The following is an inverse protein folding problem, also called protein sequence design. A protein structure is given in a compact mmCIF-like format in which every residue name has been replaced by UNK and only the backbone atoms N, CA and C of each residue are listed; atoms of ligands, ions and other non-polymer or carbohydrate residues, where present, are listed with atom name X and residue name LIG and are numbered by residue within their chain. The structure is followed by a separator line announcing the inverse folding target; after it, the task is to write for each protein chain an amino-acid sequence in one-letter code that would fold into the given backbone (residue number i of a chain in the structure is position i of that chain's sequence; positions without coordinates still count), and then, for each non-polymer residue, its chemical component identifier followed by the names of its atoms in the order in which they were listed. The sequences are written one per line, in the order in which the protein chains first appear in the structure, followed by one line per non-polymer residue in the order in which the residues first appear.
data_IF_439122809812
#
_entry.id   IF_439122809812
#
_cell.length_a   1.000
_cell.length_b   1.000
_cell.length_c   1.000
_cell.angle_alpha   90.00
_cell.angle_beta   90.00
_cell.angle_gamma   90.00
#
_symmetry.space_group_name_H-M   'P 1'
#
loop_
_entity.id
_entity.type
_entity.pdbx_description
1 polymer ?
#
# COMPACT_ATOMS: atom_id res chain seq x y z
N UNK A 1 -9.80 20.46 9.07
CA UNK A 1 -10.42 20.28 8.08
C UNK A 1 -8.82 19.27 7.48
N UNK A 2 -9.43 18.27 6.88
CA UNK A 2 -8.25 17.38 6.95
C UNK A 2 -6.96 18.07 4.77
N UNK A 3 -6.10 18.21 5.09
CA UNK A 3 -5.31 18.79 3.61
C UNK A 3 -5.43 17.56 2.71
N UNK A 4 -5.64 17.64 1.52
CA UNK A 4 -5.30 16.41 0.61
C UNK A 4 -4.26 15.47 0.96
N UNK A 5 -3.93 15.05 0.49
CA UNK A 5 -2.66 14.56 0.68
C UNK A 5 -2.08 15.08 -0.75
N UNK A 6 -2.59 14.65 -1.72
CA UNK A 6 -1.67 15.40 -2.60
C UNK A 6 -2.82 16.19 -3.59
N UNK A 7 -2.44 17.77 -4.10
CA UNK A 7 -3.98 18.32 -4.61
C UNK A 7 -4.43 18.23 -6.02
N UNK A 8 -5.51 18.41 -5.94
CA UNK A 8 -5.90 18.05 -7.53
C UNK A 8 -5.21 18.46 -8.72
N UNK A 9 -4.79 19.62 -8.63
CA UNK A 9 -4.67 19.94 -9.74
C UNK A 9 -2.87 19.04 -9.94
N UNK A 10 -2.13 18.71 -8.88
CA UNK A 10 -0.95 18.56 -9.21
C UNK A 10 -0.86 16.93 -9.49
N UNK A 11 -2.25 16.23 -8.93
CA UNK A 11 -2.40 14.76 -9.40
C UNK A 11 -2.70 14.13 -11.25
N UNK A 12 -3.64 15.71 -11.29
CA UNK A 12 -3.86 15.81 -13.11
C UNK A 12 -2.72 15.83 -13.57
N UNK A 13 -1.98 17.35 -13.06
CA UNK A 13 -0.56 17.44 -13.82
C UNK A 13 0.21 16.38 -13.94
N UNK A 14 0.49 14.88 -13.23
CA UNK A 14 1.43 14.41 -12.50
C UNK A 14 0.82 13.03 -14.31
N UNK A 15 -0.24 13.23 -14.05
CA UNK A 15 -0.80 12.29 -14.88
C UNK A 15 -0.34 12.39 -16.02
N UNK A 16 -0.97 14.04 -16.74
CA UNK A 16 -0.69 14.50 -18.12
C UNK A 16 0.96 14.26 -18.55
N UNK A 17 1.77 15.04 -17.04
CA UNK A 17 3.18 14.37 -17.54
C UNK A 17 3.92 13.20 -18.18
N UNK A 18 2.90 11.78 -17.05
CA UNK A 18 3.26 10.60 -17.32
C UNK A 18 3.02 10.27 -18.38
N UNK A 19 1.97 10.24 -19.85
CA UNK A 19 1.55 10.50 -20.79
C UNK A 19 1.87 11.32 -21.87
N UNK A 20 2.77 12.50 -21.85
CA UNK A 20 3.12 13.47 -22.29
C UNK A 20 4.12 12.80 -23.04
N UNK A 21 5.54 12.35 -21.78
CA UNK A 21 6.48 12.04 -21.73
C UNK A 21 6.30 10.39 -22.17
N UNK A 22 5.18 9.41 -22.01
CA UNK A 22 5.55 8.24 -22.38
C UNK A 22 6.21 7.25 -20.96
N UNK A 23 5.81 7.79 -19.92
CA UNK A 23 6.60 7.20 -19.08
C UNK A 23 6.00 7.03 -18.20
N UNK A 24 6.57 5.44 -17.00
CA UNK A 24 5.70 5.04 -16.05
C UNK A 24 6.05 6.49 -14.77
N UNK A 25 5.07 6.81 -13.92
CA UNK A 25 5.43 7.74 -13.30
C UNK A 25 5.26 7.09 -11.86
N UNK A 26 5.83 7.22 -10.87
CA UNK A 26 5.45 6.34 -9.45
C UNK A 26 5.35 7.03 -8.37
N UNK A 27 4.37 7.95 -7.73
CA UNK A 27 4.50 8.96 -6.52
C UNK A 27 3.99 8.12 -4.88
N UNK A 28 4.81 8.84 -4.01
CA UNK A 28 4.98 8.01 -3.13
C UNK A 28 4.57 8.89 -1.59
N UNK A 29 3.97 8.72 -1.15
CA UNK A 29 2.83 9.38 0.07
C UNK A 29 2.25 8.75 1.35
N UNK A 30 2.27 9.41 2.15
CA UNK A 30 1.97 8.65 3.24
C UNK A 30 0.60 8.76 3.50
N UNK A 31 0.14 7.82 3.75
CA UNK A 31 -1.47 7.97 4.41
C UNK A 31 -1.46 9.03 5.83
N UNK A 32 -2.68 9.89 5.93
CA UNK A 32 -2.35 10.16 7.37
C UNK A 32 -3.26 9.24 8.23
N UNK A 33 -3.04 9.32 9.87
CA UNK A 33 -3.21 8.29 10.63
C UNK A 33 -4.76 7.79 10.66
N UNK A 34 -5.79 8.29 9.81
CA UNK A 34 -7.02 7.86 10.31
C UNK A 34 -7.10 6.22 10.11
N UNK A 35 -6.78 5.50 9.19
CA UNK A 35 -6.49 4.54 9.34
C UNK A 35 -6.54 3.57 10.87
N UNK A 36 -6.00 4.39 11.68
CA UNK A 36 -5.49 3.87 13.14
C UNK A 36 -6.95 3.84 13.95
N UNK A 37 -7.61 4.82 13.38
CA UNK A 37 -9.22 5.13 14.18
C UNK A 37 -9.57 3.82 14.77
N UNK A 38 -9.51 3.01 13.52
CA UNK A 38 -10.18 2.00 12.67
C UNK A 38 -10.24 0.31 13.31
N UNK A 39 -10.90 -0.56 13.77
CA UNK A 39 -10.71 -1.60 14.26
C UNK A 39 -10.06 -2.40 13.36
N UNK A 40 -8.66 -2.44 13.58
CA UNK A 40 -7.68 -3.16 12.64
C UNK A 40 -6.92 -2.12 12.03
N UNK A 41 -7.27 -0.55 11.83
CA UNK A 41 -6.18 -0.13 11.64
C UNK A 41 -6.09 -0.08 10.17
N UNK A 42 -6.27 -1.03 9.41
CA UNK A 42 -5.88 -1.70 7.86
C UNK A 42 -6.05 -0.39 6.70
N UNK A 43 -4.70 0.24 5.98
CA UNK A 43 -5.47 0.83 5.02
C UNK A 43 -6.19 0.45 3.69
N UNK A 44 -7.21 1.42 3.59
CA UNK A 44 -7.71 1.23 2.03
C UNK A 44 -8.10 1.98 1.02
N UNK A 45 -8.28 1.70 0.04
CA UNK A 45 -8.44 2.70 -1.18
C UNK A 45 -9.65 4.02 -0.62
N UNK A 46 -10.46 3.79 0.30
CA UNK A 46 -11.03 4.84 0.37
C UNK A 46 -10.91 5.88 1.31
N UNK A 47 -9.02 5.70 1.91
CA UNK A 47 -8.90 6.27 3.00
C UNK A 47 -8.20 7.73 1.90
N UNK A 48 -7.98 7.51 0.61
CA UNK A 48 -7.06 8.56 -0.36
C UNK A 48 -8.44 9.50 -0.92
N UNK A 49 -9.91 8.96 -0.18
CA UNK A 49 -11.10 9.94 -0.76
C UNK A 49 -10.43 11.53 -0.62
N UNK A 50 -9.54 11.67 0.32
CA UNK A 50 -9.76 13.36 0.88
C UNK A 50 -8.59 14.00 0.48
N UNK A 51 -7.91 13.15 -0.43
CA UNK A 51 -6.59 13.44 -1.32
C UNK A 51 -6.90 13.46 -2.83
N UNK A 52 -7.92 14.44 -2.96
CA UNK A 52 -8.82 14.80 -3.75
C UNK A 52 -8.86 13.72 -4.83
N UNK A 53 -8.74 14.06 -6.51
CA UNK A 53 -8.57 12.69 -7.26
C UNK A 53 -7.53 11.87 -8.37
N UNK A 54 -6.46 11.96 -6.41
CA UNK A 54 -5.56 10.86 -6.76
C UNK A 54 -5.91 9.57 -6.89
N UNK A 55 -7.36 9.01 -6.09
CA UNK A 55 -7.51 7.79 -6.36
C UNK A 55 -8.08 8.00 -7.41
N UNK A 56 -8.67 8.78 -8.85
CA UNK A 56 -8.82 8.55 -9.91
C UNK A 56 -8.12 8.50 -11.18
N UNK A 57 -7.11 9.60 -10.66
CA UNK A 57 -6.29 9.55 -11.82
C UNK A 57 -5.17 8.40 -11.82
N UNK A 58 -4.72 7.81 -11.00
CA UNK A 58 -4.13 6.72 -10.89
C UNK A 58 -4.84 6.18 -11.47
N UNK A 59 -3.55 4.61 -12.11
CA UNK A 59 -3.69 3.50 -13.21
C UNK A 59 -3.68 2.67 -11.86
N UNK A 60 -2.99 2.50 -11.40
CA UNK A 60 -2.39 1.68 -9.98
C UNK A 60 -2.34 2.37 -8.73
N UNK A 61 -2.56 1.47 -7.69
CA UNK A 61 -2.61 2.15 -6.53
C UNK A 61 -2.29 1.39 -5.42
N UNK A 62 -1.45 1.26 -4.48
CA UNK A 62 -0.74 0.24 -3.71
C UNK A 62 -0.12 0.85 -2.44
N UNK A 63 -0.71 0.01 -1.88
CA UNK A 63 -0.61 0.45 -0.30
C UNK A 63 0.25 -0.62 0.79
N UNK A 64 0.94 0.16 0.97
CA UNK A 64 2.22 -1.04 1.82
C UNK A 64 1.72 -0.62 3.06
N UNK A 65 1.45 -1.51 3.53
CA UNK A 65 1.18 -1.98 5.35
C UNK A 65 1.98 -2.64 6.16
N UNK A 66 2.42 -2.50 7.21
CA UNK A 66 2.86 -3.13 8.45
C UNK A 66 2.14 -3.55 9.35
N UNK A 67 1.44 -4.92 10.05
CA UNK A 67 -0.09 -4.55 10.57
C UNK A 67 0.71 -4.67 11.93
N UNK A 68 1.60 -4.49 12.41
CA UNK A 68 2.17 -4.46 13.74
C UNK A 68 2.20 -3.03 13.92
N UNK A 69 2.10 -2.12 13.11
CA UNK A 69 2.02 -0.73 13.72
C UNK A 69 0.55 -0.13 14.47
N UNK A 70 -0.32 -1.23 13.72
CA UNK A 70 -1.66 -0.76 14.14
C UNK A 70 -2.21 -1.93 15.36
N UNK A 71 -1.39 -2.88 15.66
CA UNK A 71 -1.68 -3.41 16.44
C UNK A 71 -0.72 -2.86 18.24
N UNK A 72 -2.35 -3.02 18.93
CA UNK A 72 -1.68 -2.38 20.80
C UNK A 72 -1.37 -3.43 22.07
N UNK A 73 -1.50 -4.58 21.12
CA UNK A 73 -1.30 -5.65 21.94
C UNK A 73 -0.54 -5.88 22.02
N UNK A 74 0.72 -6.01 23.01
CA UNK A 74 2.03 -6.23 22.40
C UNK A 74 2.44 -7.92 22.15
N UNK A 75 1.56 -8.91 23.00
CA UNK A 75 1.75 -10.50 22.45
C UNK A 75 1.52 -10.20 21.29
N UNK A 76 0.36 -9.98 20.65
CA UNK A 76 -0.28 -9.81 19.11
C UNK A 76 0.77 -9.05 18.45
N UNK A 77 1.46 -7.94 18.91
CA UNK A 77 2.32 -6.97 17.97
C UNK A 77 3.58 -8.00 17.92
N UNK A 78 4.30 -8.60 18.87
CA UNK A 78 5.41 -9.71 18.17
C UNK A 78 5.08 -10.33 17.57
N UNK A 79 3.29 -11.05 17.65
CA UNK A 79 3.65 -11.86 16.35
C UNK A 79 3.36 -11.63 14.96
N UNK A 80 2.65 -10.49 15.05
CA UNK A 80 2.61 -9.80 13.84
C UNK A 80 4.40 -9.02 13.41
N UNK A 81 5.35 -9.20 14.29
CA UNK A 81 6.69 -8.20 13.53
C UNK A 81 7.00 -9.03 12.54
N UNK A 82 7.81 -7.83 12.04
CA UNK A 82 8.34 -8.70 10.13
C UNK A 82 7.64 -8.61 9.31
N UNK A 83 5.95 -8.74 9.79
CA UNK A 83 5.16 -8.73 8.55
C UNK A 83 4.86 -7.85 7.87
N UNK A 84 4.74 -7.94 6.42
CA UNK A 84 4.12 -6.78 6.00
C UNK A 84 3.20 -6.97 4.75
N UNK A 85 2.39 -6.19 3.98
CA UNK A 85 1.48 -6.37 2.76
C UNK A 85 1.72 -5.51 2.17
N UNK A 86 2.01 -5.50 0.90
CA UNK A 86 1.53 -4.95 -0.24
C UNK A 86 0.14 -4.97 -0.86
N UNK A 87 -0.88 -3.81 -0.66
CA UNK A 87 -2.06 -4.33 -0.98
C UNK A 87 -2.74 -3.84 -1.89
N UNK A 88 -3.07 -4.14 -3.33
CA UNK A 88 -3.12 -3.74 -4.71
C UNK A 88 -4.61 -3.25 -4.98
N UNK A 89 -5.03 -1.73 -4.71
CA UNK A 89 -6.73 -1.42 -4.04
C UNK A 89 -6.95 -0.95 -5.67
N UNK A 90 -6.26 -0.35 -6.48
CA UNK A 90 -6.93 -0.07 -7.70
C UNK A 90 -5.68 -0.72 -8.65
N UNK A 91 -6.44 -1.19 -9.87
CA UNK A 91 -5.46 -1.82 -10.82
C UNK A 91 -6.29 -1.34 -12.23
N UNK A 92 -5.89 -0.35 -12.81
CA UNK A 92 -7.05 -0.46 -14.15
C UNK A 92 -7.00 -1.45 -15.10
N UNK A 93 -6.06 -2.48 -14.99
CA UNK A 93 -6.36 -3.00 -16.43
C UNK A 93 -5.57 -4.98 -15.23
N UNK A 94 -5.99 -4.59 -14.12
CA UNK A 94 -5.71 -5.96 -13.46
C UNK A 94 -6.84 -6.05 -12.37
N UNK A 95 -6.37 -7.79 -11.72
CA UNK A 95 -6.95 -7.72 -10.53
C UNK A 95 -6.25 -7.19 -9.21
N UNK A 96 -7.50 -6.81 -8.33
CA UNK A 96 -7.05 -6.27 -7.05
C UNK A 96 -6.43 -7.53 -6.07
N UNK A 97 -5.85 -7.33 -5.16
CA UNK A 97 -5.48 -8.29 -4.13
C UNK A 97 -4.60 -7.82 -3.18
N UNK A 98 -3.54 -8.51 -2.64
CA UNK A 98 -3.05 -8.62 -1.41
C UNK A 98 -1.49 -9.35 -1.53
N UNK A 99 -0.51 -8.91 -1.32
CA UNK A 99 0.76 -9.72 -1.40
C UNK A 99 1.37 -9.44 -0.16
N UNK A 100 1.44 -10.63 0.24
CA UNK A 100 2.10 -10.63 1.19
C UNK A 100 3.76 -10.50 1.49
N UNK A 101 4.27 -9.68 2.15
CA UNK A 101 5.66 -9.91 2.42
C UNK A 101 6.38 -9.62 3.35
N UNK A 102 7.93 -10.06 3.96
CA UNK A 102 8.15 -9.74 5.10
C UNK A 102 9.20 -8.31 5.14
N UNK A 103 9.04 -7.88 6.07
CA UNK A 103 10.03 -6.39 6.56
C UNK A 103 11.02 -7.04 7.59
N UNK A 104 12.24 -6.39 7.07
CA UNK A 104 13.22 -6.77 7.62
C UNK A 104 13.49 -5.64 8.66
N UNK A 105 13.47 -5.33 9.88
CA UNK A 105 13.68 -3.87 10.14
C UNK A 105 15.02 -3.39 10.53
N UNK A 106 15.99 -4.82 10.62
CA UNK A 106 17.28 -4.33 10.52
C UNK A 106 18.37 -3.56 9.09
N UNK A 107 17.30 -4.07 8.50
CA UNK A 107 17.98 -3.46 7.31
C UNK A 107 17.07 -2.57 6.78
N UNK A 108 15.60 -2.13 7.26
CA UNK A 108 14.85 -1.41 6.72
C UNK A 108 14.33 -1.54 4.82
N UNK A 109 14.17 -2.92 5.51
CA UNK A 109 14.21 -3.88 3.95
C UNK A 109 12.90 -4.63 3.88
N UNK A 110 12.43 -4.49 2.41
CA UNK A 110 11.29 -5.51 2.21
C UNK A 110 11.80 -6.63 1.35
N UNK A 111 11.32 -8.15 1.42
CA UNK A 111 11.50 -9.06 0.78
C UNK A 111 10.11 -9.62 0.30
N UNK A 112 10.57 -10.70 -0.30
CA UNK A 112 9.18 -11.64 -0.55
C UNK A 112 9.06 -12.62 0.66
N UNK A 113 7.73 -12.66 1.39
CA UNK A 113 7.40 -13.64 2.76
C UNK A 113 7.72 -15.00 1.81
N UNK A 114 8.44 -15.99 2.64
CA UNK A 114 8.69 -17.29 2.24
C UNK A 114 7.44 -17.80 2.85
N UNK A 115 6.80 -18.71 1.53
CA UNK A 115 5.50 -19.72 1.77
C UNK A 115 5.84 -20.91 2.67
N UNK A 116 4.90 -20.85 3.25
CA UNK A 116 4.98 -22.12 4.14
C UNK A 116 4.54 -23.35 3.18
N UNK A 117 4.91 -23.53 2.30
CA UNK A 117 4.18 -24.11 1.22
C UNK A 117 4.87 -25.99 1.32
N UNK A 118 4.02 -26.49 0.56
CA UNK A 118 4.20 -28.22 0.31
C UNK A 118 4.94 -27.63 -0.65
N UNK A 119 5.91 -28.23 -0.84
CA UNK A 119 6.87 -27.81 -2.18
C UNK A 119 6.15 -28.36 -3.07
N UNK A 120 6.28 -28.08 -3.85
CA UNK A 120 5.41 -28.08 -4.84
C UNK A 120 5.87 -28.91 -6.00
N UNK A 121 6.37 -29.67 -5.69
CA UNK A 121 6.40 -29.83 -6.53
C UNK A 121 6.08 -29.59 -7.74
N UNK A 122 6.20 -29.31 -7.10
CA UNK A 122 5.43 -29.56 -8.45
C UNK A 122 6.11 -28.85 -8.88
N UNK A 123 6.70 -28.86 -8.79
CA UNK A 123 6.85 -28.89 -10.30
C UNK A 123 7.37 -28.88 -10.74
N UNK A 124 7.38 -28.94 -10.91
CA UNK A 124 7.84 -29.25 -11.99
C UNK A 124 8.54 -29.85 -12.09
#
# INVERSE_FOLDING_TARGET
MARPLIPAEISAGLKALAKELKIPLIVVAQLNRQPEARTGGKPRLSDLRESGSIEQDADLVALLVRPEIYEEDEEARAEKAGEAELIIAKQRNGPVGEIPLTFLKEFTRFEDRARNVREPEEAF
#
